data_IF_577568892146
#
_entry.id   IF_577568892146
#
_cell.length_a   1.000
_cell.length_b   1.000
_cell.length_c   1.000
_cell.angle_alpha   90.00
_cell.angle_beta   90.00
_cell.angle_gamma   90.00
#
_symmetry.space_group_name_H-M   'P 1'
#
loop_
_entity.id
_entity.type
_entity.pdbx_description
1 polymer ?
#
# COMPACT_ATOMS: atom_id res chain seq x y z
N UNK A 1 -11.96 43.72 1.76
CA UNK A 1 -10.83 43.55 0.72
C UNK A 1 -11.09 41.87 0.54
N UNK A 2 -10.99 41.36 -0.89
CA UNK A 2 -10.40 40.03 -0.59
C UNK A 2 -9.11 39.65 -1.22
N UNK A 3 -8.66 38.81 -0.52
CA UNK A 3 -7.45 38.32 -0.47
C UNK A 3 -7.26 37.85 -1.49
N UNK A 4 -6.48 38.02 -2.43
CA UNK A 4 -5.67 37.22 -3.67
C UNK A 4 -4.90 36.13 -4.03
N UNK A 5 -4.89 35.35 -2.66
CA UNK A 5 -4.06 33.99 -2.93
C UNK A 5 -4.91 33.15 -2.68
N UNK A 6 -5.75 32.21 -3.09
CA UNK A 6 -6.11 31.00 -2.86
C UNK A 6 -6.40 30.10 -4.33
N UNK A 7 -5.58 30.99 -5.21
CA UNK A 7 -5.82 30.18 -6.68
C UNK A 7 -4.32 29.26 -6.86
N UNK A 8 -4.18 28.00 -6.28
CA UNK A 8 -3.37 27.37 -6.49
C UNK A 8 -3.67 25.66 -5.59
N UNK A 9 -5.02 25.30 -6.30
CA UNK A 9 -5.70 23.97 -5.97
C UNK A 9 -6.36 23.81 -6.71
N UNK A 10 -6.12 23.10 -8.35
CA UNK A 10 -6.73 22.37 -8.92
C UNK A 10 -5.62 21.92 -10.20
N UNK A 11 -4.86 21.19 -9.51
CA UNK A 11 -4.10 20.24 -10.78
C UNK A 11 -5.04 19.02 -10.77
N UNK A 12 -6.15 19.51 -12.04
CA UNK A 12 -6.69 18.07 -12.86
C UNK A 12 -5.44 17.05 -12.78
N UNK A 13 -5.55 16.03 -12.32
CA UNK A 13 -4.70 14.71 -12.08
C UNK A 13 -4.60 14.34 -13.80
N UNK A 14 -4.29 14.95 -14.64
CA UNK A 14 -4.56 14.59 -16.04
C UNK A 14 -3.48 13.13 -16.43
N UNK A 15 -4.04 11.68 -14.97
CA UNK A 15 -3.48 11.19 -15.03
C UNK A 15 -3.84 9.87 -16.37
N UNK A 16 -3.75 9.77 -17.11
CA UNK A 16 -4.22 9.36 -18.38
C UNK A 16 -4.77 7.83 -17.62
N UNK A 17 -6.08 7.31 -18.06
CA UNK A 17 -6.40 6.00 -17.53
C UNK A 17 -5.92 4.89 -18.17
N UNK A 18 -5.58 3.86 -17.59
CA UNK A 18 -4.73 2.76 -17.89
C UNK A 18 -5.51 2.16 -19.55
N UNK A 19 -4.91 2.43 -20.28
CA UNK A 19 -5.05 1.89 -22.06
C UNK A 19 -5.57 0.06 -21.12
N UNK A 20 -4.96 -0.63 -20.26
CA UNK A 20 -5.09 -1.96 -19.98
C UNK A 20 -6.57 -2.03 -19.51
N UNK A 21 -7.37 -1.17 -18.69
CA UNK A 21 -8.67 -1.24 -18.44
C UNK A 21 -9.66 -1.06 -19.43
N UNK A 22 -9.14 0.19 -20.05
CA UNK A 22 -10.19 0.54 -21.08
C UNK A 22 -10.51 -0.70 -22.11
N UNK A 23 -9.37 -1.21 -22.62
CA UNK A 23 -9.55 -2.42 -23.56
C UNK A 23 -9.91 -3.64 -22.71
N UNK A 24 -9.85 -3.94 -21.58
CA UNK A 24 -10.83 -4.93 -20.76
C UNK A 24 -12.60 -4.98 -20.73
N UNK A 25 -12.76 -3.41 -20.60
CA UNK A 25 -13.79 -3.35 -20.51
C UNK A 25 -14.87 -3.62 -22.32
N UNK A 26 -14.08 -3.30 -23.20
CA UNK A 26 -14.45 -3.08 -24.81
C UNK A 26 -14.70 -4.33 -24.96
N UNK A 27 -13.31 -5.55 -24.78
CA UNK A 27 -13.48 -6.85 -24.61
C UNK A 27 -15.17 -7.08 -24.38
N UNK A 28 -15.40 -6.91 -22.93
CA UNK A 28 -16.33 -7.21 -22.26
C UNK A 28 -17.81 -6.51 -22.96
N UNK A 29 -17.99 -5.87 -23.76
CA UNK A 29 -19.05 -5.18 -24.55
C UNK A 29 -19.57 -4.09 -24.00
N UNK A 30 -19.09 -3.12 -23.28
CA UNK A 30 -18.71 -2.32 -22.32
C UNK A 30 -18.20 -1.29 -23.77
N UNK A 31 -19.38 -0.03 -24.21
CA UNK A 31 -19.31 0.59 -25.22
C UNK A 31 -18.96 2.51 -24.43
N UNK A 32 -17.98 3.19 -24.66
CA UNK A 32 -17.56 4.00 -24.36
C UNK A 32 -18.08 5.08 -24.93
N UNK A 33 -18.90 6.42 -24.80
CA UNK A 33 -18.90 7.65 -25.98
C UNK A 33 -17.58 8.25 -25.83
N UNK A 34 -16.77 8.35 -27.04
CA UNK A 34 -15.76 8.87 -27.65
C UNK A 34 -15.80 10.45 -27.76
N UNK A 35 -17.17 11.15 -28.19
CA UNK A 35 -17.26 12.44 -28.32
C UNK A 35 -18.19 13.18 -27.50
N UNK A 36 -17.90 14.23 -27.38
CA UNK A 36 -18.88 15.51 -26.92
C UNK A 36 -20.23 14.82 -26.94
N UNK A 37 -20.07 14.74 -28.22
CA UNK A 37 -21.83 14.25 -28.66
C UNK A 37 -22.40 12.97 -28.16
N UNK A 38 -21.62 12.12 -28.36
CA UNK A 38 -22.02 10.78 -27.65
C UNK A 38 -22.44 10.27 -26.73
N UNK A 39 -21.78 11.92 -25.37
CA UNK A 39 -21.40 11.88 -23.64
C UNK A 39 -23.05 12.71 -23.91
N UNK A 40 -23.29 13.65 -24.69
CA UNK A 40 -24.81 14.39 -24.46
C UNK A 40 -25.23 13.06 -24.69
N UNK A 41 -25.54 12.68 -25.65
CA UNK A 41 -26.87 11.81 -26.12
C UNK A 41 -26.76 10.71 -25.00
N UNK A 42 -25.38 9.82 -24.68
CA UNK A 42 -25.40 8.90 -23.15
C UNK A 42 -26.33 9.93 -22.18
N UNK A 43 -25.66 11.07 -21.97
CA UNK A 43 -26.57 11.14 -21.01
C UNK A 43 -28.06 11.45 -20.74
N UNK A 44 -28.88 11.95 -22.02
CA UNK A 44 -29.80 12.20 -22.12
C UNK A 44 -30.84 10.68 -22.11
N UNK A 45 -30.26 9.89 -22.32
CA UNK A 45 -30.75 8.36 -23.03
C UNK A 45 -31.17 7.87 -22.09
N UNK A 46 -29.92 7.92 -20.51
CA UNK A 46 -29.61 7.22 -19.45
C UNK A 46 -30.14 8.09 -18.24
N UNK A 47 -30.31 9.48 -18.50
CA UNK A 47 -30.73 10.38 -17.38
C UNK A 47 -31.55 9.52 -16.26
N UNK A 48 -32.65 9.20 -16.59
CA UNK A 48 -33.54 8.41 -15.77
C UNK A 48 -33.40 6.74 -15.52
N UNK A 49 -32.32 6.35 -15.53
CA UNK A 49 -31.75 4.86 -15.12
C UNK A 49 -30.95 5.43 -14.61
N UNK A 50 -29.86 6.36 -14.13
CA UNK A 50 -28.93 7.10 -13.44
C UNK A 50 -29.40 7.37 -12.08
N UNK A 51 -29.40 6.60 -11.08
CA UNK A 51 -29.50 6.87 -9.32
C UNK A 51 -28.64 8.08 -9.36
N UNK A 52 -29.82 9.34 -8.33
CA UNK A 52 -28.84 10.53 -7.89
C UNK A 52 -27.47 9.85 -7.12
N UNK A 53 -26.46 10.62 -7.54
CA UNK A 53 -25.04 10.77 -6.22
C UNK A 53 -26.01 10.65 -4.71
N UNK A 54 -25.66 9.88 -3.74
CA UNK A 54 -26.17 9.60 -2.30
C UNK A 54 -25.47 10.80 -1.88
N UNK A 55 -26.77 11.54 -0.70
CA UNK A 55 -25.98 12.97 -0.16
C UNK A 55 -24.76 12.46 0.81
N UNK A 56 -24.10 11.12 1.29
CA UNK A 56 -23.45 11.16 1.82
C UNK A 56 -21.79 11.17 1.18
N UNK A 57 -21.50 11.37 -0.16
CA UNK A 57 -21.06 11.06 -1.38
C UNK A 57 -20.78 12.36 -2.09
N UNK A 58 -21.96 13.51 -1.57
CA UNK A 58 -22.05 14.88 -2.65
C UNK A 58 -20.91 15.43 -2.04
N UNK A 59 -20.14 15.21 -0.50
CA UNK A 59 -18.92 15.86 0.03
C UNK A 59 -17.87 14.75 -0.46
N UNK A 60 -16.91 15.35 -1.34
CA UNK A 60 -15.98 14.44 -1.54
C UNK A 60 -14.73 14.76 -0.36
N UNK A 61 -14.70 15.70 0.76
CA UNK A 61 -13.78 16.12 1.61
C UNK A 61 -14.44 15.50 2.95
N UNK A 62 -16.01 14.79 2.76
CA UNK A 62 -16.55 14.42 4.04
C UNK A 62 -15.70 12.75 3.40
N UNK A 63 -15.93 11.99 2.52
CA UNK A 63 -15.68 10.79 2.11
C UNK A 63 -13.94 10.63 2.74
N UNK A 64 -12.59 11.83 2.34
CA UNK A 64 -11.47 11.71 2.77
C UNK A 64 -10.92 11.62 4.04
N UNK A 65 -12.31 12.51 4.96
CA UNK A 65 -11.81 12.32 6.25
C UNK A 65 -12.74 11.31 6.91
N UNK A 66 -13.80 10.23 6.31
CA UNK A 66 -14.02 8.84 6.84
C UNK A 66 -12.84 8.17 6.51
N UNK A 67 -11.91 8.11 5.19
CA UNK A 67 -11.09 7.24 5.15
C UNK A 67 -9.71 7.72 5.84
N UNK A 68 -9.39 8.63 6.46
CA UNK A 68 -7.85 8.63 7.42
C UNK A 68 -8.70 7.25 8.76
N UNK A 69 -9.24 6.68 8.61
CA UNK A 69 -9.35 5.59 9.48
C UNK A 69 -7.79 4.93 9.64
N UNK A 70 -7.44 5.05 10.79
CA UNK A 70 -6.02 5.61 11.58
C UNK A 70 -5.53 4.34 11.10
N UNK A 71 -4.42 4.00 10.39
CA UNK A 71 -2.99 3.10 10.28
C UNK A 71 -2.77 3.44 11.47
N UNK A 72 -3.34 2.13 12.77
CA UNK A 72 -2.70 2.09 13.65
C UNK A 72 -1.66 0.91 13.22
N UNK A 73 -0.55 1.54 13.08
CA UNK A 73 1.14 0.79 12.92
C UNK A 73 1.07 -0.36 13.97
N UNK A 74 0.19 -0.96 13.97
CA UNK A 74 0.14 -2.45 14.54
C UNK A 74 1.24 -3.53 14.33
N UNK A 75 2.51 -2.81 13.99
CA UNK A 75 3.45 -4.04 13.37
C UNK A 75 4.47 -3.58 14.91
N UNK A 76 4.83 -4.08 15.90
CA UNK A 76 6.00 -4.18 16.40
C UNK A 76 5.86 -6.10 16.77
N UNK A 77 7.00 -5.91 15.13
CA UNK A 77 7.34 -7.43 15.03
C UNK A 77 8.61 -7.43 16.25
N UNK A 78 8.18 -8.43 17.17
CA UNK A 78 9.46 -8.75 18.72
C UNK A 78 10.26 -9.51 17.62
N UNK A 79 11.48 -8.86 17.55
CA UNK A 79 12.49 -9.61 16.59
C UNK A 79 12.86 -10.15 17.78
N UNK A 80 13.42 -11.45 17.15
CA UNK A 80 13.87 -12.72 19.01
C UNK A 80 14.89 -12.22 18.68
N UNK A 81 15.52 -12.72 20.26
CA UNK A 81 16.83 -12.15 20.74
C UNK A 81 18.09 -12.58 20.21
N UNK A 82 17.39 -13.86 19.32
CA UNK A 82 18.62 -14.88 18.11
C UNK A 82 18.64 -14.34 17.01
N UNK A 83 17.52 -13.92 16.31
CA UNK A 83 17.55 -12.68 14.94
C UNK A 83 18.23 -11.45 15.47
N UNK A 84 18.32 -11.11 15.77
CA UNK A 84 18.95 -9.86 16.27
C UNK A 84 20.98 -9.93 16.52
N UNK A 85 20.66 -11.09 17.21
CA UNK A 85 22.22 -11.52 17.65
C UNK A 85 23.03 -11.70 16.00
N UNK A 86 22.31 -13.04 15.50
CA UNK A 86 22.45 -13.33 14.18
C UNK A 86 22.65 -12.52 13.47
N UNK A 87 22.05 -11.44 13.54
CA UNK A 87 22.43 -10.29 12.51
C UNK A 87 23.31 -9.62 12.63
N UNK A 88 23.43 -9.00 13.75
CA UNK A 88 24.74 -8.53 14.59
C UNK A 88 25.89 -9.16 14.09
N UNK A 89 25.99 -10.57 14.36
CA UNK A 89 27.37 -11.59 13.67
C UNK A 89 27.70 -11.53 12.49
N UNK A 90 26.33 -11.66 11.28
CA UNK A 90 26.67 -11.26 9.90
C UNK A 90 27.32 -9.95 9.35
N UNK A 91 26.82 -8.81 10.34
CA UNK A 91 27.72 -7.51 10.20
C UNK A 91 28.98 -7.58 10.56
N UNK A 92 29.42 -8.24 11.33
CA UNK A 92 30.84 -8.17 11.53
C UNK A 92 31.66 -8.44 10.73
N UNK A 93 31.04 -9.33 9.19
CA UNK A 93 32.40 -9.86 8.17
C UNK A 93 33.42 -10.75 9.19
N UNK A 94 33.07 -11.26 10.09
CA UNK A 94 34.09 -11.91 10.64
C UNK A 94 35.04 -11.47 11.30
N UNK A 95 34.58 -9.92 12.55
CA UNK A 95 35.27 -9.66 13.05
C UNK A 95 35.15 -10.20 14.52
N UNK A 96 35.82 -10.07 15.78
CA UNK A 96 36.31 -10.72 17.09
C UNK A 96 34.37 -11.00 17.76
N UNK A 97 35.11 -12.47 17.96
CA UNK A 97 33.77 -13.26 18.86
C UNK A 97 33.62 -12.62 20.30
N UNK A 98 32.41 -12.14 21.01
CA UNK A 98 32.65 -11.95 22.21
C UNK A 98 32.57 -13.20 22.84
N UNK A 99 33.50 -13.29 24.06
CA UNK A 99 33.55 -14.24 24.86
C UNK A 99 32.84 -15.17 25.07
N UNK A 100 31.30 -14.34 26.06
CA UNK A 100 30.38 -15.31 25.97
C UNK A 100 29.54 -16.18 24.70
N UNK A 101 29.53 -15.47 24.19
CA UNK A 101 28.76 -15.91 22.40
C UNK A 101 29.88 -17.54 22.37
N UNK A 102 31.53 -17.03 22.40
CA UNK A 102 32.58 -18.55 22.15
C UNK A 102 32.21 -19.50 23.44
N UNK A 103 31.64 -19.33 24.30
CA UNK A 103 31.37 -20.48 25.15
C UNK A 103 30.29 -20.95 25.26
N UNK A 104 29.41 -20.13 24.82
CA UNK A 104 28.24 -20.62 24.04
C UNK A 104 28.40 -21.68 22.98
N UNK A 105 29.02 -21.76 22.08
CA UNK A 105 29.60 -21.96 20.68
C UNK A 105 29.60 -23.29 21.06
N UNK A 106 31.00 -23.45 22.29
CA UNK A 106 32.04 -24.60 22.71
C UNK A 106 30.84 -25.55 23.36
N UNK A 107 30.20 -25.54 24.01
CA UNK A 107 28.96 -25.81 24.85
C UNK A 107 28.19 -26.62 23.73
N UNK A 108 27.20 -25.85 22.73
CA UNK A 108 26.56 -26.50 21.88
C UNK A 108 27.56 -27.38 20.71
N UNK A 109 28.53 -27.37 20.70
CA UNK A 109 29.71 -28.34 19.66
C UNK A 109 29.69 -29.76 20.77
N UNK A 110 29.68 -29.49 22.02
CA UNK A 110 30.05 -30.76 23.02
C UNK A 110 28.88 -31.35 22.93
N UNK A 111 27.59 -30.79 23.16
CA UNK A 111 25.88 -31.57 23.08
C UNK A 111 25.57 -32.42 21.96
N UNK A 112 26.25 -31.27 20.57
CA UNK A 112 26.11 -32.29 19.80
C UNK A 112 26.92 -33.33 18.79
N UNK A 113 28.03 -33.24 19.88
CA UNK A 113 29.08 -34.80 19.54
C UNK A 113 28.53 -35.29 20.61
N UNK A 114 28.01 -35.27 22.08
CA UNK A 114 27.08 -36.25 22.72
C UNK A 114 26.12 -37.09 22.06
N UNK A 115 24.95 -35.90 21.22
CA UNK A 115 24.38 -36.92 20.18
C UNK A 115 24.15 -37.21 18.96
N UNK A 116 25.59 -37.63 18.80
CA UNK A 116 25.82 -37.86 17.78
C UNK A 116 26.98 -39.50 17.74
N UNK A 117 27.19 -39.92 18.91
CA UNK A 117 27.63 -40.83 19.47
C UNK A 117 26.75 -41.57 20.10
N UNK A 118 25.57 -41.55 19.93
CA UNK A 118 24.17 -42.32 20.61
C UNK A 118 23.79 -43.20 19.35
#
# INVERSE_FOLDING_TARGET
>A
MFNANDQKLNQDSDEPIDPSLIWSLKVHGVVFPDTDDEVEEFRINNLASIEPLPDYLADPMAIFDRTRARIETKRAWSVSNELSINMAMAAREGGEIPDDVRQQMERDRLEALKKKGQ
#
